data_IF_319207378096
#
_entry.id   IF_319207378096
#
_cell.length_a   1.000
_cell.length_b   1.000
_cell.length_c   1.000
_cell.angle_alpha   90.00
_cell.angle_beta   90.00
_cell.angle_gamma   90.00
#
_symmetry.space_group_name_H-M   'P 1'
#
loop_
_entity.id
_entity.type
_entity.pdbx_description
1 polymer ?
#
# COMPACT_ATOMS: atom_id res chain seq x y z
N UNK A 1 -0.76 -13.70 -22.61
CA UNK A 1 0.51 -12.94 -23.76
C UNK A 1 1.07 -12.31 -22.26
N UNK A 2 2.75 -12.78 -22.76
CA UNK A 2 3.66 -12.55 -21.41
C UNK A 2 4.56 -11.21 -22.21
N UNK A 3 3.38 -10.22 -21.12
CA UNK A 3 4.27 -8.84 -21.14
C UNK A 3 6.16 -9.21 -21.38
N UNK A 4 6.64 -8.88 -21.93
CA UNK A 4 8.05 -8.75 -21.82
C UNK A 4 8.41 -7.41 -21.36
N UNK A 5 8.65 -7.74 -20.04
CA UNK A 5 9.32 -6.76 -19.28
C UNK A 5 11.09 -6.89 -18.89
N UNK A 6 11.61 -5.57 -18.70
CA UNK A 6 11.08 -4.36 -18.68
C UNK A 6 11.45 -4.04 -20.42
N UNK A 7 9.53 -3.25 -20.30
CA UNK A 7 9.69 -2.35 -20.98
C UNK A 7 10.70 -1.09 -21.64
N UNK A 8 11.56 -1.03 -22.31
CA UNK A 8 12.65 -0.43 -22.99
C UNK A 8 14.13 -0.63 -22.61
N UNK A 9 14.93 0.13 -23.19
CA UNK A 9 16.16 0.17 -22.99
C UNK A 9 17.29 -0.29 -21.74
N UNK A 10 16.67 0.74 -20.72
CA UNK A 10 17.38 0.77 -19.53
C UNK A 10 16.67 -1.04 -18.43
N UNK A 11 17.99 -1.14 -17.93
CA UNK A 11 17.95 -2.38 -16.94
C UNK A 11 17.82 -1.92 -15.50
N UNK A 12 17.61 -0.50 -15.12
CA UNK A 12 17.43 0.02 -13.95
C UNK A 12 15.90 0.72 -13.75
N UNK A 13 15.40 0.60 -12.95
CA UNK A 13 14.25 1.88 -12.81
C UNK A 13 13.87 2.20 -11.42
N UNK A 14 13.14 3.28 -11.62
CA UNK A 14 12.80 3.62 -9.72
C UNK A 14 12.00 3.60 -10.14
N UNK A 15 11.20 3.44 -8.71
CA UNK A 15 9.84 3.64 -9.08
C UNK A 15 9.11 4.24 -7.48
N UNK A 16 8.47 5.18 -8.41
CA UNK A 16 7.78 5.89 -7.04
C UNK A 16 6.73 5.82 -6.53
N UNK A 17 6.32 5.89 -5.20
CA UNK A 17 5.64 5.19 -4.50
C UNK A 17 5.28 5.77 -3.24
N UNK A 18 4.13 6.40 -2.30
CA UNK A 18 3.63 6.62 -1.70
C UNK A 18 4.59 5.68 -0.74
N UNK A 19 4.04 4.37 -0.29
CA UNK A 19 4.57 3.66 0.38
C UNK A 19 5.10 2.19 -0.43
N UNK A 20 6.58 2.79 -0.15
CA UNK A 20 7.46 1.37 -0.94
C UNK A 20 6.93 0.13 -0.99
N UNK A 21 6.08 -0.22 -0.04
CA UNK A 21 5.71 -1.85 0.06
C UNK A 21 4.43 -2.21 -0.73
N UNK A 22 3.72 -1.27 -1.21
CA UNK A 22 2.84 -1.29 -2.22
C UNK A 22 3.07 -1.99 -3.52
N UNK A 23 4.73 -1.46 -3.76
CA UNK A 23 4.97 -2.91 -5.06
C UNK A 23 5.26 -4.05 -4.77
N UNK A 24 4.98 -4.86 -3.68
CA UNK A 24 5.03 -6.00 -3.48
C UNK A 24 4.18 -6.91 -4.24
N UNK A 25 2.98 -6.55 -4.10
CA UNK A 25 1.85 -6.90 -4.55
C UNK A 25 1.94 -7.03 -6.51
N UNK A 26 2.70 -6.37 -7.04
CA UNK A 26 3.04 -5.92 -8.15
C UNK A 26 4.24 -6.85 -8.98
N UNK A 27 4.61 -6.89 -8.06
CA UNK A 27 6.55 -8.09 -8.41
C UNK A 27 5.63 -9.42 -7.88
N UNK A 28 4.56 -9.84 -7.30
CA UNK A 28 4.49 -10.97 -7.32
C UNK A 28 3.74 -11.49 -8.56
N UNK A 29 2.83 -10.51 -9.30
CA UNK A 29 2.80 -10.84 -10.24
C UNK A 29 3.20 -10.92 -11.81
N UNK A 30 4.39 -10.58 -11.30
CA UNK A 30 5.60 -10.82 -12.66
C UNK A 30 6.32 -12.04 -12.13
N UNK A 31 6.22 -12.39 -11.44
CA UNK A 31 6.90 -14.15 -11.23
C UNK A 31 5.95 -14.97 -12.02
N UNK A 32 7.03 -15.24 -12.93
CA UNK A 32 6.60 -16.34 -14.40
C UNK A 32 8.14 -17.20 -13.90
N UNK A 33 7.46 -18.95 -14.26
CA UNK A 33 8.32 -19.70 -14.48
C UNK A 33 9.93 -19.84 -14.66
N UNK A 34 10.42 -18.78 -15.81
CA UNK A 34 11.68 -18.84 -16.82
C UNK A 34 12.06 -17.90 -15.75
N UNK A 35 11.67 -16.61 -14.78
CA UNK A 35 12.53 -15.57 -14.29
C UNK A 35 12.74 -15.43 -12.43
N UNK A 36 13.67 -15.14 -12.16
CA UNK A 36 14.43 -15.59 -10.79
C UNK A 36 13.73 -14.08 -10.53
N UNK A 37 12.99 -14.02 -9.35
CA UNK A 37 12.70 -12.67 -8.11
C UNK A 37 13.85 -12.92 -7.51
N UNK A 38 14.17 -11.79 -6.91
CA UNK A 38 15.08 -12.04 -5.64
C UNK A 38 14.96 -10.13 -5.12
N UNK A 39 14.41 -10.27 -4.05
CA UNK A 39 14.05 -9.54 -2.94
C UNK A 39 15.13 -9.12 -1.95
N UNK A 40 15.59 -7.62 -2.08
CA UNK A 40 16.19 -7.08 -1.11
C UNK A 40 15.99 -6.22 -0.33
N UNK A 41 15.46 -6.64 0.89
CA UNK A 41 14.26 -5.62 2.20
C UNK A 41 14.96 -5.37 3.23
N UNK A 42 14.79 -4.42 3.85
CA UNK A 42 14.95 -3.82 5.62
C UNK A 42 14.23 -4.50 6.67
N UNK A 43 12.99 -5.43 5.79
CA UNK A 43 12.15 -6.10 6.36
C UNK A 43 12.71 -7.12 7.00
N UNK A 44 12.03 -8.19 8.10
CA UNK A 44 12.78 -8.72 8.32
C UNK A 44 11.85 -9.97 7.74
N UNK A 45 12.47 -11.37 7.75
CA UNK A 45 11.39 -12.36 6.83
C UNK A 45 10.01 -12.36 7.39
N UNK A 46 9.63 -12.38 8.70
CA UNK A 46 8.92 -12.46 9.18
C UNK A 46 7.54 -11.29 9.17
N UNK A 47 7.95 -9.70 8.66
CA UNK A 47 7.21 -9.31 8.46
C UNK A 47 7.42 -8.67 6.53
N UNK A 48 8.45 -9.20 5.91
CA UNK A 48 8.11 -9.33 4.10
C UNK A 48 6.94 -10.59 3.86
N UNK A 49 6.59 -11.62 4.87
CA UNK A 49 5.89 -13.03 4.38
C UNK A 49 4.13 -12.40 4.25
N UNK A 50 4.01 -10.95 5.11
CA UNK A 50 2.89 -10.57 5.26
C UNK A 50 2.60 -9.93 3.80
N UNK A 51 3.75 -9.56 3.03
CA UNK A 51 3.30 -8.85 1.86
C UNK A 51 3.49 -9.93 0.70
N UNK A 52 4.48 -10.91 0.59
CA UNK A 52 4.75 -11.60 -0.41
C UNK A 52 5.14 -12.58 -0.23
N UNK A 53 4.90 -13.94 -1.13
CA UNK A 53 5.39 -15.38 -0.99
C UNK A 53 6.34 -15.55 -0.86
N UNK A 54 7.21 -15.71 0.08
CA UNK A 54 8.67 -16.06 0.27
C UNK A 54 9.41 -17.40 -0.20
N UNK A 55 8.19 -18.40 -0.15
CA UNK A 55 8.41 -19.71 -1.13
C UNK A 55 8.84 -19.27 -2.97
N UNK A 56 8.47 -18.47 -3.37
CA UNK A 56 8.35 -18.04 -4.80
C UNK A 56 9.52 -17.28 -5.12
N UNK A 57 10.24 -16.46 -4.57
CA UNK A 57 11.28 -15.43 -4.32
C UNK A 57 12.29 -15.83 -3.67
N UNK A 58 13.55 -15.32 -4.08
CA UNK A 58 14.68 -15.33 -3.43
C UNK A 58 14.65 -13.95 -2.61
N UNK A 59 14.85 -14.11 -0.88
CA UNK A 59 14.77 -13.01 -0.42
C UNK A 59 15.95 -12.82 0.26
N UNK A 60 16.26 -11.20 0.60
CA UNK A 60 17.68 -11.48 1.26
C UNK A 60 17.16 -9.96 2.11
N UNK A 61 17.81 -10.59 3.62
CA UNK A 61 17.22 -9.14 4.65
C UNK A 61 18.65 -8.24 4.73
N UNK A 62 18.63 -6.80 4.42
CA UNK A 62 19.61 -6.13 4.55
C UNK A 62 19.52 -5.43 5.93
N UNK A 63 20.69 -5.82 6.75
CA UNK A 63 21.01 -5.80 8.12
C UNK A 63 22.43 -6.42 8.45
N UNK A 64 22.71 -5.66 9.81
CA UNK A 64 24.18 -6.35 10.79
C UNK A 64 23.66 -7.49 11.32
N UNK A 65 22.23 -7.74 11.52
CA UNK A 65 22.29 -9.02 12.28
C UNK A 65 22.90 -9.94 11.31
N UNK A 66 23.21 -11.29 12.14
CA UNK A 66 23.78 -12.90 12.07
C UNK A 66 22.22 -13.11 12.04
N UNK A 67 22.21 -13.67 10.53
CA UNK A 67 20.93 -14.05 9.88
C UNK A 67 21.36 -15.08 8.68
N UNK A 68 21.15 -16.17 8.37
CA UNK A 68 21.61 -16.88 7.01
C UNK A 68 20.91 -16.67 5.76
N UNK A 69 19.84 -15.32 6.32
CA UNK A 69 19.52 -14.50 4.91
C UNK A 69 19.88 -13.14 5.19
N UNK A 70 20.62 -12.28 5.51
CA UNK A 70 20.94 -11.24 6.44
C UNK A 70 22.21 -11.12 5.28
N UNK A 71 22.02 -9.50 4.84
CA UNK A 71 23.54 -9.21 3.90
C UNK A 71 23.42 -8.03 4.75
N UNK A 72 24.74 -7.64 4.73
CA UNK A 72 25.56 -6.26 5.31
C UNK A 72 25.10 -5.31 4.43
N UNK A 73 24.00 -3.90 5.43
CA UNK A 73 24.11 -2.98 4.44
C UNK A 73 24.79 -2.11 4.15
N UNK A 74 26.54 -2.63 3.63
CA UNK A 74 27.66 -1.79 3.04
C UNK A 74 27.00 -2.26 1.96
N UNK A 75 27.28 -0.55 1.16
CA UNK A 75 27.02 -0.31 -0.55
C UNK A 75 28.29 -1.28 -0.98
N UNK A 76 29.36 -1.90 -0.75
CA UNK A 76 30.35 -2.80 -1.17
C UNK A 76 29.93 -3.99 -1.26
N UNK A 77 29.32 -4.28 0.06
CA UNK A 77 28.90 -5.96 0.02
C UNK A 77 27.25 -6.10 -0.98
N UNK A 78 26.08 -5.15 -0.57
CA UNK A 78 25.52 -5.18 -1.92
C UNK A 78 25.72 -4.82 -3.14
N UNK A 79 26.75 -4.50 -3.45
CA UNK A 79 27.51 -4.64 -4.84
C UNK A 79 27.72 -5.81 -5.28
N UNK A 80 28.62 -6.48 -4.36
CA UNK A 80 29.30 -7.84 -4.49
C UNK A 80 28.73 -9.29 -5.14
N UNK A 81 27.52 -8.74 -3.73
CA UNK A 81 25.71 -9.24 -4.12
C UNK A 81 25.21 -9.46 -5.72
N UNK A 82 25.16 -8.25 -5.88
CA UNK A 82 24.62 -7.93 -7.42
C UNK A 82 25.19 -8.88 -8.28
N UNK A 83 26.89 -8.37 -8.58
CA UNK A 83 27.22 -8.93 -9.34
C UNK A 83 27.79 -10.30 -9.48
N UNK A 84 27.50 -10.96 -8.52
CA UNK A 84 27.32 -12.23 -7.99
C UNK A 84 26.18 -13.07 -8.44
N UNK A 85 25.02 -12.60 -8.73
CA UNK A 85 23.86 -13.11 -8.91
C UNK A 85 23.58 -12.87 -10.35
N UNK A 86 24.51 -11.69 -10.89
CA UNK A 86 23.72 -10.99 -12.39
C UNK A 86 24.66 -11.97 -13.36
N UNK A 87 25.57 -13.09 -12.90
CA UNK A 87 26.56 -13.92 -14.07
C UNK A 87 25.56 -14.97 -14.62
N UNK A 88 24.96 -15.52 -13.64
CA UNK A 88 23.56 -16.65 -13.95
C UNK A 88 22.64 -16.21 -14.00
N UNK A 89 21.51 -17.10 -14.81
CA UNK A 89 20.13 -16.78 -14.57
C UNK A 89 19.55 -15.32 -15.37
N UNK A 90 18.64 -15.20 -15.63
CA UNK A 90 17.61 -14.07 -15.64
C UNK A 90 16.65 -13.48 -14.64
N UNK A 91 16.25 -12.45 -14.64
CA UNK A 91 15.06 -11.97 -13.56
C UNK A 91 15.19 -10.58 -13.38
N UNK A 92 13.96 -10.00 -12.23
CA UNK A 92 14.04 -8.67 -11.56
C UNK A 92 15.04 -9.10 -10.63
N UNK A 93 15.55 -8.06 -9.66
CA UNK A 93 16.40 -7.65 -8.79
C UNK A 93 15.10 -6.46 -7.47
N UNK A 94 14.47 -6.83 -7.03
CA UNK A 94 13.83 -5.58 -6.16
C UNK A 94 14.60 -5.07 -4.87
N UNK A 95 15.07 -3.77 -4.86
CA UNK A 95 15.59 -3.36 -3.72
C UNK A 95 15.10 -2.09 -2.97
N UNK A 96 14.07 -2.42 -1.96
CA UNK A 96 13.50 -1.95 -1.26
C UNK A 96 14.24 -1.67 0.18
N UNK A 97 15.15 -0.49 -0.07
CA UNK A 97 16.39 0.13 0.65
C UNK A 97 16.61 1.18 0.72
N UNK A 98 16.48 2.21 -0.70
CA UNK A 98 17.31 3.04 -1.19
C UNK A 98 16.71 4.27 -0.48
N UNK A 99 16.04 4.54 0.59
CA UNK A 99 15.73 5.91 1.75
C UNK A 99 16.82 5.50 2.56
N UNK A 100 16.84 3.99 2.87
CA UNK A 100 17.67 3.91 4.25
C UNK A 100 19.48 3.94 3.68
N UNK A 101 19.45 3.26 2.38
CA UNK A 101 21.12 3.40 1.74
C UNK A 101 21.37 4.38 1.99
N UNK A 102 20.90 5.64 1.27
CA UNK A 102 20.93 7.10 2.01
C UNK A 102 20.78 7.85 2.70
N UNK A 103 19.79 7.12 3.75
CA UNK A 103 20.35 7.90 4.89
C UNK A 103 21.80 6.94 5.73
N UNK A 104 21.99 6.41 5.38
CA UNK A 104 23.02 5.75 6.09
C UNK A 104 24.77 6.05 5.65
N UNK A 105 24.66 5.84 4.18
CA UNK A 105 25.82 6.41 2.87
C UNK A 105 25.86 7.60 2.67
N UNK A 106 24.78 8.53 2.80
CA UNK A 106 24.66 9.93 2.00
C UNK A 106 24.05 9.62 0.90
N UNK A 107 23.89 10.17 0.21
CA UNK A 107 22.77 10.61 -1.41
C UNK A 107 24.31 10.20 -2.61
N UNK A 108 25.20 11.09 -2.31
CA UNK A 108 26.41 10.87 -3.27
C UNK A 108 27.12 9.57 -3.37
N UNK A 109 27.13 8.53 -2.04
CA UNK A 109 27.40 7.25 -2.17
C UNK A 109 26.74 6.36 -2.97
N UNK A 110 25.12 6.73 -2.29
CA UNK A 110 24.52 5.96 -2.88
C UNK A 110 24.12 6.71 -4.44
N UNK A 111 24.21 7.09 -5.22
CA UNK A 111 23.98 7.16 -6.61
C UNK A 111 25.01 6.57 -7.23
N UNK A 112 26.19 7.03 -6.58
CA UNK A 112 27.50 6.13 -7.38
C UNK A 112 27.58 4.36 -7.67
N UNK A 113 26.86 4.35 -6.21
CA UNK A 113 26.18 2.95 -6.24
C UNK A 113 25.29 2.31 -7.21
N UNK A 114 24.25 3.18 -7.28
CA UNK A 114 23.38 3.23 -8.15
C UNK A 114 23.56 3.08 -9.76
N UNK A 115 24.29 3.62 -10.11
CA UNK A 115 25.53 3.78 -10.92
C UNK A 115 25.74 2.72 -11.30
N UNK A 116 27.11 2.22 -10.71
CA UNK A 116 27.78 0.87 -10.63
C UNK A 116 27.14 -0.55 -10.82
N UNK A 117 25.70 -0.53 -10.26
CA UNK A 117 24.47 -1.68 -10.42
C UNK A 117 24.34 -1.20 -11.60
N UNK A 118 23.86 -0.31 -12.34
CA UNK A 118 23.41 0.30 -13.64
C UNK A 118 24.26 0.14 -14.60
N UNK A 119 25.55 0.36 -14.50
CA UNK A 119 26.90 -0.52 -15.18
C UNK A 119 26.61 -2.23 -15.23
N UNK A 120 26.97 -2.55 -14.46
CA UNK A 120 26.75 -4.08 -14.25
C UNK A 120 25.39 -4.67 -14.79
N UNK A 121 24.35 -4.04 -14.94
CA UNK A 121 23.13 -4.70 -15.68
C UNK A 121 23.23 -4.83 -16.80
N UNK A 122 23.69 -3.56 -17.65
CA UNK A 122 23.89 -3.38 -19.20
C UNK A 122 23.61 -4.65 -20.09
N UNK A 123 24.36 -5.85 -20.08
CA UNK A 123 25.02 -6.32 -20.60
C UNK A 123 24.03 -8.15 -20.22
N UNK A 124 23.37 -7.91 -19.19
CA UNK A 124 22.66 -9.15 -18.37
C UNK A 124 21.01 -9.01 -18.81
N UNK A 125 20.55 -10.00 -18.70
CA UNK A 125 18.99 -10.15 -18.83
C UNK A 125 18.01 -10.07 -17.49
N UNK A 126 19.41 -9.30 -16.30
CA UNK A 126 18.76 -8.44 -14.81
C UNK A 126 17.94 -7.39 -15.24
N UNK A 127 16.92 -7.23 -14.14
CA UNK A 127 16.67 -5.93 -14.21
C UNK A 127 16.36 -5.49 -12.67
N UNK A 128 16.84 -4.30 -11.93
CA UNK A 128 16.94 -3.64 -10.92
C UNK A 128 15.38 -2.66 -10.99
N UNK A 129 14.63 -3.00 -10.11
CA UNK A 129 13.55 -1.79 -9.40
C UNK A 129 13.93 -1.49 -8.42
N UNK A 130 13.72 -0.28 -8.37
CA UNK A 130 13.90 0.51 -7.08
C UNK A 130 12.84 1.45 -6.55
N UNK A 131 11.73 0.75 -5.28
CA UNK A 131 11.04 1.37 -5.24
C UNK A 131 11.78 2.19 -3.74
N UNK A 132 10.70 3.49 -4.23
CA UNK A 132 11.56 4.85 -3.08
C UNK A 132 9.99 5.81 -2.82
N UNK A 133 10.29 6.60 -1.90
CA UNK A 133 9.42 7.62 -1.62
C UNK A 133 10.06 8.89 -1.77
N UNK A 134 9.18 9.46 -3.15
CA UNK A 134 9.63 10.70 -3.23
C UNK A 134 10.14 11.77 -1.99
N UNK A 135 9.22 11.58 -1.80
CA UNK A 135 9.07 12.94 -0.11
C UNK A 135 10.57 12.45 0.47
N UNK A 136 11.11 11.74 0.86
CA UNK A 136 11.95 11.23 1.57
C UNK A 136 13.25 11.30 1.06
N UNK A 137 13.55 12.41 0.08
CA UNK A 137 14.60 13.22 -1.28
C UNK A 137 14.52 14.24 -1.24
N UNK A 138 15.45 15.27 -1.11
CA UNK A 138 15.07 16.99 -2.30
C UNK A 138 14.74 16.33 -3.53
N UNK A 139 14.27 17.37 -4.04
CA UNK A 139 13.41 17.47 -5.42
C UNK A 139 14.99 17.31 -5.97
N UNK A 140 15.83 17.73 -6.12
CA UNK A 140 17.42 17.76 -7.10
C UNK A 140 17.59 16.51 -6.98
N UNK A 141 18.04 16.11 -5.56
CA UNK A 141 18.60 14.31 -5.45
C UNK A 141 17.19 13.30 -6.21
N UNK A 142 16.10 13.77 -6.27
CA UNK A 142 15.18 12.96 -7.26
C UNK A 142 15.13 13.31 -8.59
N UNK A 143 15.35 14.21 -8.87
CA UNK A 143 16.05 14.56 -10.49
C UNK A 143 16.81 13.89 -10.89
N UNK A 144 18.19 13.50 -9.99
CA UNK A 144 19.64 13.05 -10.40
C UNK A 144 19.17 11.43 -10.95
N UNK A 145 18.19 10.41 -9.48
CA UNK A 145 17.75 9.18 -9.79
C UNK A 145 16.43 9.18 -10.45
N UNK A 146 16.21 9.92 -11.19
CA UNK A 146 15.10 9.74 -12.33
C UNK A 146 16.07 9.59 -13.57
N UNK A 147 16.91 10.23 -13.85
CA UNK A 147 18.21 10.55 -14.94
C UNK A 147 18.82 8.95 -14.67
N UNK A 148 19.38 8.47 -13.79
CA UNK A 148 19.82 7.41 -13.49
C UNK A 148 18.68 5.87 -14.00
N UNK A 149 18.08 5.98 -13.13
CA UNK A 149 17.13 5.12 -13.10
C UNK A 149 15.56 5.64 -13.52
N UNK A 150 15.10 5.85 -15.24
CA UNK A 150 13.60 6.04 -15.22
C UNK A 150 12.81 5.92 -13.85
N UNK A 151 11.73 6.56 -14.08
CA UNK A 151 10.41 6.56 -13.10
C UNK A 151 9.56 5.56 -13.96
N UNK A 152 9.30 4.21 -13.72
CA UNK A 152 8.52 3.45 -14.00
C UNK A 152 7.25 3.29 -12.96
N UNK A 153 6.30 3.63 -13.63
CA UNK A 153 4.63 3.94 -13.20
C UNK A 153 3.98 2.13 -13.51
N UNK A 154 3.53 1.67 -12.58
CA UNK A 154 2.74 0.31 -12.38
C UNK A 154 1.02 1.07 -12.93
N UNK A 155 0.75 1.16 -14.39
CA UNK A 155 0.06 0.69 -14.82
C UNK A 155 -0.78 -0.23 -15.04
N UNK A 156 -2.14 0.15 -13.94
CA UNK A 156 -2.87 -0.40 -13.55
C UNK A 156 -4.62 -0.41 -14.50
N UNK A 157 -3.89 -0.51 -15.85
CA UNK A 157 -5.22 -0.64 -17.43
C UNK A 157 -4.84 -1.41 -17.93
N UNK A 158 -5.62 -2.29 -18.74
CA UNK A 158 -5.17 -3.40 -19.73
C UNK A 158 -4.85 -2.71 -21.07
N UNK A 159 -3.93 -3.52 -21.52
CA UNK A 159 -3.10 -3.36 -22.63
C UNK A 159 -3.45 -2.57 -23.53
N UNK A 160 -2.80 -1.34 -23.80
CA UNK A 160 -2.92 -0.09 -24.99
C UNK A 160 -1.42 -0.02 -24.75
N UNK A 161 -0.67 -0.04 -25.19
CA UNK A 161 0.50 0.24 -26.08
C UNK A 161 0.47 1.54 -26.70
N UNK A 162 1.14 2.42 -26.54
CA UNK A 162 1.53 4.01 -27.35
C UNK A 162 3.10 3.79 -27.26
N UNK A 163 3.68 3.74 -27.62
CA UNK A 163 4.98 4.46 -27.76
C UNK A 163 5.33 5.58 -27.78
N UNK A 164 5.89 5.80 -27.02
CA UNK A 164 6.16 7.36 -27.24
C UNK A 164 7.56 7.30 -28.25
N UNK A 165 7.33 7.85 -29.62
CA UNK A 165 8.44 8.14 -30.36
C UNK A 165 8.73 9.62 -30.72
N UNK A 166 9.81 9.92 -29.93
CA UNK A 166 10.24 11.28 -29.75
C UNK A 166 9.75 11.43 -31.89
N UNK A 167 8.84 12.58 -31.58
CA UNK A 167 8.92 14.36 -32.43
C UNK A 167 9.61 14.35 -33.38
N UNK A 168 8.58 14.57 -34.52
CA UNK A 168 9.31 15.07 -35.38
C UNK A 168 7.97 16.13 -36.57
N UNK A 169 8.14 17.49 -35.98
CA UNK A 169 7.69 18.87 -36.28
C UNK A 169 6.65 18.47 -37.75
N UNK A 170 5.18 19.26 -37.63
CA UNK A 170 4.71 20.10 -38.09
C UNK A 170 2.95 20.33 -37.97
N UNK A 171 2.37 21.31 -37.12
CA UNK A 171 1.78 22.55 -37.53
C UNK A 171 0.01 21.60 -37.81
N UNK A 172 -0.55 22.41 -37.30
CA UNK A 172 -2.25 22.47 -37.73
C UNK A 172 -3.40 22.08 -37.31
N UNK A 173 -4.07 22.59 -36.34
CA UNK A 173 -5.74 22.61 -35.50
C UNK A 173 -6.58 21.32 -35.67
N UNK A 174 -7.45 21.60 -34.54
CA UNK A 174 -9.01 21.26 -34.55
C UNK A 174 -9.55 19.83 -34.82
N UNK A 175 -9.26 19.54 -32.96
CA UNK A 175 -10.72 18.72 -32.69
C UNK A 175 -10.26 19.13 -31.17
N UNK A 176 -10.72 20.24 -30.93
CA UNK A 176 -11.35 20.50 -29.45
C UNK A 176 -12.97 19.86 -29.51
N UNK A 177 -13.41 19.03 -28.84
CA UNK A 177 -14.65 18.88 -27.85
C UNK A 177 -14.72 16.98 -27.20
N UNK A 178 -14.03 17.27 -25.79
CA UNK A 178 -14.64 16.15 -25.17
C UNK A 178 -13.02 16.32 -23.39
N UNK A 179 -12.22 17.56 -23.57
CA UNK A 179 -11.64 17.25 -22.41
C UNK A 179 -11.42 18.55 -21.42
N UNK A 180 -12.44 19.37 -21.15
CA UNK A 180 -13.02 20.27 -20.47
C UNK A 180 -13.56 20.52 -18.49
N UNK A 181 -13.65 19.03 -18.26
CA UNK A 181 -14.14 18.80 -17.25
C UNK A 181 -13.34 17.06 -16.20
N UNK A 182 -12.60 17.81 -15.66
CA UNK A 182 -11.94 17.23 -14.47
C UNK A 182 -10.97 17.94 -13.67
N UNK A 183 -10.34 19.05 -14.19
CA UNK A 183 -8.87 19.64 -13.85
C UNK A 183 -9.40 20.96 -13.68
N UNK A 184 -10.44 20.95 -12.14
CA UNK A 184 -9.95 22.68 -11.35
C UNK A 184 -10.56 21.90 -10.03
N UNK A 185 -9.18 21.77 -8.89
CA UNK A 185 -9.47 21.72 -7.42
C UNK A 185 -9.62 20.56 -6.66
N UNK A 186 -9.04 19.71 -6.71
CA UNK A 186 -8.92 18.67 -5.30
C UNK A 186 -7.66 19.16 -4.45
N UNK A 187 -6.34 20.20 -4.98
CA UNK A 187 -5.56 20.42 -4.02
C UNK A 187 -6.06 21.72 -3.19
N UNK A 188 -6.80 22.12 -3.15
CA UNK A 188 -7.67 23.49 -2.22
C UNK A 188 -8.20 22.61 -0.98
N UNK A 189 -8.65 21.70 -0.66
CA UNK A 189 -9.28 21.04 0.79
C UNK A 189 -8.49 20.31 1.54
N UNK A 190 -7.18 20.39 1.48
CA UNK A 190 -6.30 20.36 2.54
C UNK A 190 -5.99 21.15 3.35
N UNK A 191 -6.68 22.41 3.53
CA UNK A 191 -5.96 23.73 4.59
C UNK A 191 -7.31 23.00 5.75
N UNK A 192 -8.14 22.42 5.53
CA UNK A 192 -9.08 22.17 7.29
C UNK A 192 -9.09 20.69 7.62
N UNK A 193 -8.93 20.73 9.03
CA UNK A 193 -8.89 19.54 10.05
C UNK A 193 -9.38 18.20 9.86
N UNK A 194 -8.42 17.65 9.03
CA UNK A 194 -8.71 16.33 9.56
C UNK A 194 -8.62 16.24 11.26
N UNK A 195 -9.45 16.41 12.33
CA UNK A 195 -9.30 16.44 13.55
C UNK A 195 -8.48 15.31 14.46
N UNK A 196 -7.03 16.01 14.60
CA UNK A 196 -6.85 14.87 15.15
C UNK A 196 -7.50 14.75 16.70
N UNK A 197 -7.97 13.72 16.52
CA UNK A 197 -8.67 12.78 17.63
C UNK A 197 -7.59 12.45 18.78
N UNK A 198 -7.08 12.83 19.88
CA UNK A 198 -6.26 12.55 20.84
C UNK A 198 -6.99 11.22 21.65
N UNK A 199 -6.39 10.25 21.31
CA UNK A 199 -6.92 9.16 21.41
C UNK A 199 -7.41 8.96 23.15
N UNK A 200 -8.72 9.35 23.69
CA UNK A 200 -9.10 8.54 24.68
C UNK A 200 -9.74 7.31 24.55
N UNK A 201 -9.65 6.30 25.05
CA UNK A 201 -10.64 5.18 25.25
C UNK A 201 -12.02 5.14 24.98
N UNK A 202 -12.27 5.76 23.62
CA UNK A 202 -13.91 5.73 23.50
C UNK A 202 -14.01 5.63 21.50
N UNK A 203 -15.86 4.74 21.55
CA UNK A 203 -15.62 4.98 20.29
C UNK A 203 -15.90 6.05 19.43
N UNK A 204 -15.01 6.49 18.56
CA UNK A 204 -15.52 7.53 17.61
C UNK A 204 -16.10 7.69 16.68
N UNK A 205 -17.36 8.71 16.53
CA UNK A 205 -17.92 8.49 15.54
C UNK A 205 -17.28 8.94 14.09
N UNK A 206 -17.60 7.73 12.96
CA UNK A 206 -16.97 7.60 12.08
C UNK A 206 -17.78 8.33 10.90
N UNK A 207 -16.71 9.08 10.63
CA UNK A 207 -16.83 10.28 8.93
C UNK A 207 -16.68 8.94 7.65
N UNK A 208 -17.75 9.04 6.80
CA UNK A 208 -18.09 8.40 5.85
C UNK A 208 -16.85 8.55 4.61
N UNK A 209 -16.13 7.55 4.39
CA UNK A 209 -15.14 7.89 3.37
C UNK A 209 -16.18 7.70 1.76
N UNK A 210 -15.55 8.69 1.05
CA UNK A 210 -15.82 8.42 -0.13
C UNK A 210 -15.38 7.27 -2.06
N UNK A 211 -16.18 6.96 -2.52
CA UNK A 211 -15.83 5.75 -3.54
C UNK A 211 -14.32 6.21 -3.81
N UNK A 212 -14.32 7.24 -3.97
CA UNK A 212 -13.31 7.75 -5.31
C UNK A 212 -11.48 8.01 -3.92
N UNK A 213 -11.82 8.12 -2.70
CA UNK A 213 -10.60 7.82 -1.73
C UNK A 213 -10.45 6.39 -1.21
N UNK A 214 -11.23 5.76 -1.29
CA UNK A 214 -11.07 4.05 -0.60
C UNK A 214 -10.32 3.57 -1.14
N UNK A 215 -9.20 3.37 -0.88
CA UNK A 215 -7.65 3.04 -0.73
C UNK A 215 -7.64 1.48 -0.21
N UNK A 216 -6.99 0.91 -0.87
CA UNK A 216 -6.75 -0.55 0.57
C UNK A 216 -6.17 -0.14 2.02
N UNK A 217 -5.43 0.66 1.54
CA UNK A 217 -4.38 1.42 2.66
C UNK A 217 -5.87 1.79 3.80
N UNK A 218 -6.27 3.07 3.11
CA UNK A 218 -7.55 3.51 4.31
C UNK A 218 -8.82 2.32 4.28
N UNK A 219 -8.71 1.30 3.87
CA UNK A 219 -9.76 0.31 4.67
C UNK A 219 -8.87 -0.82 5.00
N UNK A 220 -7.55 -0.78 5.33
CA UNK A 220 -6.90 -1.81 6.25
C UNK A 220 -6.91 -0.46 7.73
N UNK A 221 -6.43 0.29 7.77
CA UNK A 221 -6.13 1.23 8.56
C UNK A 221 -7.66 1.38 9.37
N UNK A 222 -8.40 1.55 8.59
CA UNK A 222 -10.14 1.44 9.17
C UNK A 222 -10.39 -0.14 9.96
N UNK A 223 -9.57 -1.20 9.06
CA UNK A 223 -10.67 -2.38 9.64
C UNK A 223 -9.37 -2.53 10.72
N UNK A 224 -8.46 -1.83 11.20
CA UNK A 224 -7.61 -2.19 11.72
C UNK A 224 -8.43 -0.98 13.46
N UNK A 225 -8.23 -0.11 12.88
CA UNK A 225 -9.45 0.30 13.90
C UNK A 225 -10.35 0.21 14.48
N UNK A 226 -11.12 -0.67 13.63
CA UNK A 226 -12.22 -1.21 14.17
C UNK A 226 -11.71 -2.41 14.74
N UNK A 227 -11.08 -3.29 14.67
CA UNK A 227 -10.50 -4.64 15.39
C UNK A 227 -9.76 -4.07 17.11
N UNK A 228 -9.13 -2.47 17.07
CA UNK A 228 -9.12 -2.23 18.46
C UNK A 228 -10.29 -1.75 19.00
N UNK A 229 -11.16 -1.46 18.28
CA UNK A 229 -12.54 -0.83 18.95
C UNK A 229 -13.16 -2.30 19.32
N UNK A 230 -12.64 -3.45 19.46
CA UNK A 230 -13.67 -4.62 19.66
C UNK A 230 -14.21 -5.47 18.96
N UNK A 231 -14.45 -4.96 17.61
CA UNK A 231 -15.58 -5.14 16.91
C UNK A 231 -14.73 -6.55 15.69
N UNK A 232 -15.62 -7.73 15.38
CA UNK A 232 -14.98 -8.81 14.59
C UNK A 232 -15.41 -8.63 13.27
N UNK A 233 -14.03 -7.66 12.56
CA UNK A 233 -13.82 -7.51 10.84
C UNK A 233 -13.46 -8.61 9.98
N UNK A 234 -13.73 -10.02 10.41
CA UNK A 234 -13.29 -11.29 9.66
C UNK A 234 -13.75 -11.11 8.73
N UNK A 235 -15.12 -10.80 8.06
CA UNK A 235 -15.53 -10.61 7.24
C UNK A 235 -15.63 -9.81 6.16
N UNK A 236 -14.54 -8.99 6.72
CA UNK A 236 -13.43 -7.47 6.25
C UNK A 236 -12.52 -7.53 5.06
N UNK A 237 -11.72 -8.96 5.98
CA UNK A 237 -10.25 -9.26 5.83
C UNK A 237 -10.43 -9.71 4.51
N UNK A 238 -11.42 -10.77 3.95
CA UNK A 238 -11.31 -11.06 2.50
C UNK A 238 -11.34 -9.50 1.36
N UNK A 239 -12.09 -8.75 1.39
CA UNK A 239 -12.46 -7.65 0.42
C UNK A 239 -10.99 -6.73 0.17
N UNK A 240 -9.82 -6.90 1.21
CA UNK A 240 -8.05 -6.56 0.43
C UNK A 240 -8.16 -7.42 -0.73
N UNK A 241 -8.11 -8.26 -0.98
CA UNK A 241 -7.79 -9.60 -2.21
C UNK A 241 -8.66 -9.59 -2.81
N UNK A 242 -9.87 -8.52 -3.19
CA UNK A 242 -11.20 -8.21 -4.42
C UNK A 242 -10.03 -7.44 -5.06
N UNK A 243 -10.33 -7.61 -6.49
CA UNK A 243 -9.57 -6.49 -7.44
C UNK A 243 -10.58 -5.73 -7.92
N UNK A 244 -11.81 -5.33 -7.88
CA UNK A 244 -13.02 -4.49 -8.80
C UNK A 244 -13.04 -3.29 -7.56
N UNK A 245 -12.82 -2.68 -7.58
CA UNK A 245 -12.73 -1.41 -6.44
C UNK A 245 -14.29 -0.75 -6.29
N UNK A 246 -15.16 -0.76 -7.29
CA UNK A 246 -16.89 -0.83 -7.12
C UNK A 246 -17.26 -1.49 -6.23
N UNK A 247 -16.82 -3.05 -6.47
CA UNK A 247 -17.10 -4.27 -5.61
C UNK A 247 -16.81 -4.11 -4.17
N UNK A 248 -15.66 -3.78 -3.96
CA UNK A 248 -14.93 -3.56 -2.68
C UNK A 248 -16.12 -2.23 -1.87
N UNK A 249 -15.95 -1.15 -2.66
CA UNK A 249 -16.69 0.00 -2.15
C UNK A 249 -17.94 -0.28 -1.70
N UNK A 250 -18.89 -1.52 -2.61
CA UNK A 250 -20.42 -1.32 -1.92
C UNK A 250 -20.31 -2.34 -0.98
N UNK A 251 -19.45 -3.39 -0.71
CA UNK A 251 -19.15 -4.24 0.42
C UNK A 251 -18.87 -3.82 1.39
N UNK A 252 -17.59 -2.50 1.62
CA UNK A 252 -17.45 -2.29 2.60
C UNK A 252 -18.40 -0.86 3.21
N UNK A 253 -18.79 -0.40 2.44
CA UNK A 253 -19.98 0.55 2.35
C UNK A 253 -20.89 -0.11 3.55
N UNK A 254 -21.90 -1.21 3.18
CA UNK A 254 -22.87 -2.05 3.64
C UNK A 254 -22.45 -2.51 5.31
N UNK A 255 -20.67 -2.73 5.02
CA UNK A 255 -20.33 -3.05 6.44
C UNK A 255 -19.87 -2.13 7.42
N UNK A 256 -19.39 -0.56 6.98
CA UNK A 256 -19.32 0.41 7.81
C UNK A 256 -20.74 1.31 8.12
N UNK A 257 -21.58 0.73 7.59
CA UNK A 257 -23.40 1.03 7.81
C UNK A 257 -23.44 -0.04 9.09
N UNK A 258 -23.31 -0.97 8.93
CA UNK A 258 -23.57 -1.86 10.42
C UNK A 258 -22.62 -1.38 11.30
N UNK A 259 -21.05 -0.73 11.03
CA UNK A 259 -20.37 -0.62 12.94
C UNK A 259 -21.28 0.41 12.87
N UNK A 260 -21.24 1.39 12.09
CA UNK A 260 -22.08 2.35 12.37
C UNK A 260 -23.21 2.51 13.59
N UNK A 261 -24.15 1.67 13.28
CA UNK A 261 -25.08 1.07 13.90
C UNK A 261 -24.98 0.74 15.26
N UNK A 262 -23.33 -0.38 15.36
CA UNK A 262 -23.23 -0.51 16.05
C UNK A 262 -22.79 0.07 17.34
N UNK A 263 -21.82 1.48 16.66
CA UNK A 263 -21.30 2.10 17.68
C UNK A 263 -22.78 3.60 17.96
N UNK A 264 -23.52 3.42 17.64
CA UNK A 264 -24.97 4.07 18.43
C UNK A 264 -25.55 3.55 18.88
N UNK A 265 -25.46 1.74 19.43
CA UNK A 265 -25.73 1.29 19.96
C UNK A 265 -25.17 1.15 21.14
N UNK A 266 -24.04 1.15 21.25
CA UNK A 266 -22.76 1.17 22.18
C UNK A 266 -22.71 2.49 23.33
N UNK A 267 -23.65 3.51 22.43
CA UNK A 267 -23.98 4.74 23.13
C UNK A 267 -24.64 4.25 23.95
N UNK A 268 -26.15 3.91 23.48
CA UNK A 268 -27.37 3.30 24.10
C UNK A 268 -27.19 2.65 25.32
N UNK A 269 -26.42 1.48 25.23
CA UNK A 269 -26.00 0.40 26.21
C UNK A 269 -25.11 0.92 27.29
N UNK A 270 -24.44 1.97 27.21
CA UNK A 270 -23.70 2.64 28.24
C UNK A 270 -24.89 3.68 29.17
N UNK A 271 -25.78 3.70 28.23
CA UNK A 271 -27.07 4.64 28.88
C UNK A 271 -27.70 3.96 29.70
N UNK A 272 -28.12 2.85 29.78
CA UNK A 272 -28.89 1.55 30.28
C UNK A 272 -28.25 1.35 31.22
N UNK A 273 -26.79 0.90 31.09
CA UNK A 273 -25.39 0.62 32.14
C UNK A 273 -25.71 1.58 33.29
N UNK A 274 -25.88 2.83 33.22
CA UNK A 274 -26.00 3.64 34.43
C UNK A 274 -27.35 3.77 34.43
N UNK A 275 -28.19 3.19 34.04
CA UNK A 275 -29.82 2.38 35.11
C UNK A 275 -29.76 1.09 35.56
N UNK A 276 -28.61 0.28 35.39
CA UNK A 276 -28.38 -0.57 36.19
C UNK A 276 -28.93 -1.53 35.93
N UNK A 277 -28.99 -2.05 34.79
CA UNK A 277 -29.26 -3.29 33.90
C UNK A 277 -28.18 -3.69 33.20
N UNK A 278 -27.15 -4.83 34.23
CA UNK A 278 -26.20 -5.00 33.88
C UNK A 278 -26.09 -7.06 32.77
N UNK A 279 -26.99 -7.53 33.53
CA UNK A 279 -26.84 -8.37 32.81
C UNK A 279 -27.57 -8.54 31.22
N UNK A 280 -28.11 -7.53 30.86
CA UNK A 280 -28.75 -7.60 29.63
C UNK A 280 -27.53 -6.50 28.61
N UNK A 281 -27.24 -5.67 29.14
CA UNK A 281 -25.92 -4.78 28.98
C UNK A 281 -24.89 -5.96 28.56
N UNK A 282 -24.51 -6.48 29.24
CA UNK A 282 -23.68 -7.61 28.71
C UNK A 282 -23.93 -8.55 27.61
N UNK A 283 -25.14 -8.80 27.64
CA UNK A 283 -25.85 -9.53 26.60
C UNK A 283 -25.63 -8.62 25.10
N UNK A 284 -26.08 -7.57 25.16
CA UNK A 284 -26.29 -6.64 24.01
C UNK A 284 -25.00 -6.02 23.38
N UNK A 285 -24.06 -5.71 24.69
CA UNK A 285 -22.58 -5.82 24.17
C UNK A 285 -21.80 -6.78 23.34
N UNK A 286 -22.07 -7.83 23.90
CA UNK A 286 -21.12 -9.14 23.33
C UNK A 286 -21.95 -9.03 21.54
N UNK A 287 -23.33 -9.49 21.25
CA UNK A 287 -23.58 -9.15 20.38
C UNK A 287 -23.59 -8.33 19.33
N UNK A 288 -23.17 -6.72 19.38
CA UNK A 288 -22.80 -5.63 19.00
C UNK A 288 -21.49 -5.65 18.37
N UNK A 289 -20.58 -6.65 19.08
CA UNK A 289 -18.89 -6.44 19.05
C UNK A 289 -18.71 -7.71 17.90
N UNK A 290 -20.48 -8.62 17.92
CA UNK A 290 -19.57 -9.82 16.77
C UNK A 290 -20.52 -9.15 15.50
N UNK A 291 -21.21 -8.04 15.54
CA UNK A 291 -22.30 -7.67 14.88
C UNK A 291 -23.03 -7.98 13.86
N UNK A 292 -23.77 -9.06 15.15
CA UNK A 292 -25.24 -9.86 14.44
C UNK A 292 -26.44 -9.48 15.03
N UNK A 293 -27.33 -9.62 14.17
CA UNK A 293 -28.64 -9.56 14.82
C UNK A 293 -28.95 -8.04 15.21
N UNK A 294 -28.25 -7.03 14.68
CA UNK A 294 -27.82 -5.61 15.01
C UNK A 294 -29.29 -5.20 15.01
N UNK A 295 -29.99 -5.41 14.45
CA UNK A 295 -31.67 -4.92 14.19
C UNK A 295 -32.29 -5.07 15.34
N UNK A 296 -32.41 -6.17 15.66
CA UNK A 296 -33.08 -6.65 17.05
C UNK A 296 -32.76 -6.27 18.07
N UNK A 297 -30.91 -5.91 18.19
CA UNK A 297 -30.39 -5.07 19.01
C UNK A 297 -30.95 -3.66 19.37
N UNK A 298 -31.21 -3.18 18.21
CA UNK A 298 -31.65 -1.51 18.12
C UNK A 298 -33.17 -1.69 18.57
N UNK A 299 -34.16 -2.85 18.74
CA UNK A 299 -35.42 -3.04 19.06
C UNK A 299 -35.47 -3.20 20.49
N UNK A 300 -34.75 -4.17 20.79
CA UNK A 300 -34.37 -4.83 22.68
C UNK A 300 -33.58 -3.34 22.86
N UNK A 301 -32.60 -2.68 22.67
CA UNK A 301 -32.47 -0.97 23.11
C UNK A 301 -33.55 -0.28 23.42
N UNK A 302 -34.43 0.17 22.55
CA UNK A 302 -35.46 0.77 22.40
C UNK A 302 -36.37 0.26 23.63
N UNK A 303 -36.80 -0.90 23.51
CA UNK A 303 -37.90 -1.39 24.68
C UNK A 303 -37.34 -1.02 26.12
N UNK A 304 -36.21 -1.79 26.30
CA UNK A 304 -35.63 -1.29 27.77
C UNK A 304 -35.04 0.22 28.20
N UNK A 305 -34.64 0.95 27.45
CA UNK A 305 -34.89 2.07 27.48
C UNK A 305 -36.34 2.91 27.53
N UNK A 306 -37.28 2.24 27.20
CA UNK A 306 -38.42 2.84 27.37
C UNK A 306 -38.63 2.30 28.89
N UNK A 307 -38.55 1.38 29.02
CA UNK A 307 -39.17 0.68 30.78
C UNK A 307 -38.53 1.64 31.72
N UNK A 308 -37.33 1.81 31.12
CA UNK A 308 -36.10 2.63 32.55
C UNK A 308 -36.89 4.40 32.29
N UNK A 309 -37.54 4.46 31.63
CA UNK A 309 -37.83 6.24 31.66
C UNK A 309 -39.51 5.92 32.24
#
# INVERSE_FOLDING_TARGET
MSAEWPPGSSRLYGMQLEDPREGYVWLQKMNTSNRKIVVLSRLSPAKLSRWINLEVVDFHWITSKIDSYAIDPALERLKHFVDSLVIEDEGIIWLDAVEYLVDTHGFDSSIQFIQSVGDSLMDTNWTMVMPYSPLAFKSTEVAKMRREAPNYTISTEPENQIIEVVDSESDVEDSALLDALEGEDEESLLGSDIPHIEVEPGLVVLSRIPEKSLSRAILQRRIEQWSVMGFDVSELEPLLLVDGRAERYARYFVFEEKIRRATECERRIRELEQLGFTKEVTKLHFRIMQLTGIEDVEKQLQLLLAEAR
#
